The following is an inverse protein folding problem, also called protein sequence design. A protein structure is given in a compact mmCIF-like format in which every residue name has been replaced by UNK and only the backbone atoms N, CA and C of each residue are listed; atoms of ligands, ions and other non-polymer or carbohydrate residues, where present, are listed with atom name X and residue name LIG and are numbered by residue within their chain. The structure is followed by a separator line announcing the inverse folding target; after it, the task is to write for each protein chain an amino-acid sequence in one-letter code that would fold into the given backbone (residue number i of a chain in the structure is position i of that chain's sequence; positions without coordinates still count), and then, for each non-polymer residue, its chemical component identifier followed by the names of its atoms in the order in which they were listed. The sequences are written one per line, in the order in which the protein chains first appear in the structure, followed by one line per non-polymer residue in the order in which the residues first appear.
data_IF_966802399597
#
_entry.id   IF_966802399597
#
_cell.length_a   1.000
_cell.length_b   1.000
_cell.length_c   1.000
_cell.angle_alpha   90.00
_cell.angle_beta   90.00
_cell.angle_gamma   90.00
#
_symmetry.space_group_name_H-M   'P 1'
#
loop_
_entity.id
_entity.type
_entity.pdbx_description
1 polymer ?
#
# COMPACT_ATOMS: atom_id res chain seq x y z
N UNK A 1 -12.46 8.23 -56.28
CA UNK A 1 -12.68 9.47 -55.01
C UNK A 1 -12.36 8.80 -53.75
N UNK A 2 -11.23 8.72 -53.05
CA UNK A 2 -10.95 7.86 -52.03
C UNK A 2 -11.06 8.74 -50.86
N UNK A 3 -11.55 8.28 -49.73
CA UNK A 3 -11.69 9.17 -48.45
C UNK A 3 -10.55 8.69 -47.50
N UNK A 4 -9.58 9.35 -47.52
CA UNK A 4 -8.42 8.87 -46.00
C UNK A 4 -9.25 9.31 -45.01
N UNK A 5 -9.45 7.80 -44.32
CA UNK A 5 -10.10 7.89 -43.34
C UNK A 5 -8.45 8.53 -42.03
N UNK A 6 -9.27 9.88 -41.11
CA UNK A 6 -8.28 10.36 -40.51
C UNK A 6 -8.41 9.67 -39.21
N UNK A 7 -7.34 8.99 -39.04
CA UNK A 7 -7.14 7.97 -37.48
C UNK A 7 -7.47 9.24 -36.67
N UNK A 8 -8.59 9.44 -35.94
CA UNK A 8 -8.18 10.19 -34.75
C UNK A 8 -7.34 9.53 -33.84
N UNK A 9 -6.35 9.77 -33.70
CA UNK A 9 -5.30 9.76 -32.25
C UNK A 9 -6.22 10.29 -30.80
N UNK A 10 -6.89 9.60 -30.53
CA UNK A 10 -7.39 9.88 -28.94
C UNK A 10 -6.55 9.84 -27.95
N UNK A 11 -5.72 10.80 -27.91
CA UNK A 11 -5.08 11.07 -26.46
C UNK A 11 -6.29 11.32 -25.14
N UNK A 12 -6.20 10.04 -24.96
CA UNK A 12 -6.75 10.13 -23.43
C UNK A 12 -5.32 10.49 -22.31
N UNK A 13 -6.48 11.99 -21.48
CA UNK A 13 -5.79 11.90 -20.55
C UNK A 13 -5.19 10.87 -18.91
N UNK A 14 -4.43 10.40 -19.47
CA UNK A 14 -3.18 9.67 -18.31
C UNK A 14 -3.58 10.11 -16.98
N UNK A 15 -4.84 9.57 -16.07
CA UNK A 15 -5.01 9.46 -14.73
C UNK A 15 -3.41 9.07 -14.17
N UNK A 16 -2.77 9.78 -13.77
CA UNK A 16 -1.56 9.53 -13.08
C UNK A 16 0.18 10.02 -13.66
N UNK A 17 0.91 10.02 -13.13
CA UNK A 17 1.95 10.19 -13.12
C UNK A 17 3.05 9.10 -14.05
N UNK A 18 2.26 8.39 -14.87
CA UNK A 18 3.12 7.47 -15.65
C UNK A 18 3.11 5.83 -14.88
N UNK A 19 3.66 4.96 -15.62
CA UNK A 19 4.19 3.88 -14.77
C UNK A 19 5.46 3.60 -14.94
N UNK A 20 6.03 2.72 -14.23
CA UNK A 20 7.62 2.60 -14.13
C UNK A 20 7.95 0.92 -13.57
N UNK A 21 9.00 0.53 -14.11
CA UNK A 21 9.67 -0.88 -13.64
C UNK A 21 9.59 -1.07 -11.83
N UNK A 22 9.47 -2.34 -11.49
CA UNK A 22 9.85 -2.84 -10.46
C UNK A 22 11.14 -3.45 -10.33
N UNK A 23 12.45 -2.85 -9.57
CA UNK A 23 13.59 -3.26 -9.60
C UNK A 23 13.52 -5.22 -9.67
N UNK A 24 14.84 -5.19 -10.81
CA UNK A 24 14.65 -6.59 -10.60
C UNK A 24 15.52 -7.35 -9.31
N UNK A 25 14.42 -8.58 -8.95
CA UNK A 25 14.80 -9.43 -7.68
C UNK A 25 13.97 -8.71 -6.22
N UNK A 26 13.26 -7.54 -6.46
CA UNK A 26 12.65 -6.94 -5.87
C UNK A 26 11.00 -6.96 -6.07
N UNK A 27 10.37 -7.51 -4.73
CA UNK A 27 8.73 -7.45 -4.59
C UNK A 27 8.99 -6.12 -3.92
N UNK A 28 7.27 -5.44 -4.51
CA UNK A 28 6.75 -4.09 -3.69
C UNK A 28 5.23 -4.85 -3.42
N UNK A 29 5.27 -4.79 -1.88
CA UNK A 29 4.08 -5.12 -0.91
C UNK A 29 3.05 -3.87 -1.00
N UNK A 30 2.19 -3.99 -1.48
CA UNK A 30 0.83 -2.67 -0.54
C UNK A 30 0.09 -3.26 0.08
N UNK A 31 -0.29 -2.86 1.05
CA UNK A 31 -1.34 -2.66 2.21
C UNK A 31 -2.50 -2.24 2.14
N UNK A 32 -2.49 -1.43 1.11
CA UNK A 32 -3.73 -1.09 0.45
C UNK A 32 -4.50 -1.05 -0.91
N UNK A 33 -5.38 -1.05 -0.94
CA UNK A 33 -6.18 -1.36 -2.52
C UNK A 33 -5.52 0.30 -2.98
N UNK A 34 -5.41 0.38 -4.36
CA UNK A 34 -5.61 1.83 -5.01
C UNK A 34 -7.15 2.47 -5.13
N UNK A 35 -6.83 3.50 -4.60
CA UNK A 35 -8.07 4.54 -4.01
C UNK A 35 -8.39 4.50 -2.76
N UNK A 36 -7.69 3.73 -1.73
CA UNK A 36 -7.63 3.79 -0.03
C UNK A 36 -6.88 4.38 0.52
N UNK A 37 -7.14 4.95 1.88
CA UNK A 37 -6.60 5.27 2.61
C UNK A 37 -6.19 3.77 3.76
N UNK A 38 -4.52 4.28 3.82
CA UNK A 38 -4.43 3.56 5.29
C UNK A 38 -3.85 4.54 5.66
N UNK A 39 -3.44 4.13 7.59
CA UNK A 39 -2.12 5.05 8.50
C UNK A 39 -0.93 4.52 8.55
N UNK A 40 -0.03 4.86 7.37
CA UNK A 40 1.79 4.35 7.06
C UNK A 40 2.28 3.95 8.42
N UNK A 41 1.62 4.71 9.24
CA UNK A 41 2.62 4.44 10.70
C UNK A 41 2.30 3.09 11.19
N UNK A 42 0.77 2.64 11.20
CA UNK A 42 -0.10 1.21 11.25
C UNK A 42 0.80 0.16 10.47
N UNK A 43 1.51 0.28 9.13
CA UNK A 43 2.43 -0.61 8.54
C UNK A 43 3.59 -0.91 8.96
N UNK A 44 4.62 0.71 9.26
CA UNK A 44 5.87 0.39 9.91
C UNK A 44 5.95 -0.42 11.08
N UNK A 45 5.13 -0.10 12.61
CA UNK A 45 4.86 -0.44 12.98
C UNK A 45 4.79 -1.90 12.92
N UNK A 46 3.64 -2.81 11.76
CA UNK A 46 3.97 -3.86 12.13
C UNK A 46 4.89 -4.89 11.25
N UNK A 47 5.14 -4.07 10.39
CA UNK A 47 6.43 -4.07 9.61
C UNK A 47 7.92 -4.63 10.85
N UNK A 48 8.05 -3.34 11.73
CA UNK A 48 8.90 -3.57 12.33
C UNK A 48 9.38 -4.40 13.81
N UNK A 49 7.71 -4.96 14.04
CA UNK A 49 7.32 -6.43 14.41
C UNK A 49 7.57 -7.45 14.22
N UNK A 50 7.71 -7.58 12.96
CA UNK A 50 7.56 -8.86 12.52
C UNK A 50 8.50 -9.10 10.93
N UNK A 51 9.94 -8.78 10.85
CA UNK A 51 10.52 -9.12 9.95
C UNK A 51 11.10 -10.02 9.12
N UNK A 52 10.76 -11.50 10.01
CA UNK A 52 10.72 -12.44 8.92
C UNK A 52 9.56 -12.72 8.12
N UNK A 53 8.24 -12.45 9.00
CA UNK A 53 6.79 -12.56 8.70
C UNK A 53 7.10 -11.74 7.12
N UNK A 54 7.61 -10.73 7.20
CA UNK A 54 7.29 -9.32 5.86
C UNK A 54 8.06 -10.11 4.68
N UNK A 55 9.37 -10.39 5.06
CA UNK A 55 9.87 -11.13 3.81
C UNK A 55 8.83 -12.55 2.39
N UNK A 56 7.99 -12.64 3.36
CA UNK A 56 7.02 -13.79 2.49
C UNK A 56 5.58 -13.11 2.40
N UNK A 57 5.83 -12.00 2.92
CA UNK A 57 4.28 -10.63 2.75
C UNK A 57 3.36 -10.86 3.96
N UNK A 58 3.21 -10.02 4.57
CA UNK A 58 2.64 -10.04 5.68
C UNK A 58 1.42 -10.43 5.82
N UNK A 59 0.98 -11.57 6.61
CA UNK A 59 -0.28 -12.20 6.78
C UNK A 59 -1.23 -11.96 7.75
N UNK A 60 -2.65 -10.94 7.85
CA UNK A 60 -3.46 -11.00 8.74
C UNK A 60 -3.24 -11.93 9.53
N UNK A 61 -3.15 -11.65 11.15
CA UNK A 61 -3.31 -11.85 12.53
C UNK A 61 -3.77 -11.17 13.38
N UNK A 62 -4.48 -11.89 14.62
CA UNK A 62 -4.87 -11.58 15.64
C UNK A 62 -3.78 -11.42 16.95
N UNK A 63 -3.77 -10.31 17.44
CA UNK A 63 -2.74 -10.11 18.30
C UNK A 63 -2.94 -10.58 19.54
N UNK A 64 -4.18 -11.17 19.95
CA UNK A 64 -4.76 -11.67 21.01
C UNK A 64 -4.76 -13.03 21.23
N UNK A 65 -4.87 -13.19 22.82
CA UNK A 65 -4.75 -14.90 22.94
C UNK A 65 -6.46 -14.91 22.71
N UNK A 66 -6.60 -16.22 22.70
CA UNK A 66 -8.28 -16.69 22.85
C UNK A 66 -9.07 -16.42 24.21
N UNK A 67 -8.21 -16.51 25.44
CA UNK A 67 -8.79 -16.04 26.52
C UNK A 67 -8.91 -14.72 26.24
N UNK A 68 -8.20 -13.62 25.92
CA UNK A 68 -8.73 -11.75 26.18
C UNK A 68 -9.58 -12.24 25.55
N UNK A 69 -9.96 -12.79 23.62
CA UNK A 69 -10.84 -12.20 22.86
C UNK A 69 -12.26 -13.07 23.26
N UNK A 70 -12.12 -13.99 24.52
CA UNK A 70 -13.59 -14.21 25.55
C UNK A 70 -13.63 -13.20 26.56
N UNK A 71 -12.67 -12.25 27.13
CA UNK A 71 -12.89 -11.58 27.81
C UNK A 71 -13.64 -10.47 26.87
N UNK A 72 -13.18 -9.57 25.81
CA UNK A 72 -13.55 -8.98 25.25
C UNK A 72 -15.10 -9.17 24.46
N UNK A 73 -15.48 -10.38 24.04
CA UNK A 73 -16.32 -10.83 23.90
C UNK A 73 -17.62 -10.29 24.58
N UNK A 74 -17.41 -11.20 25.96
CA UNK A 74 -18.35 -10.85 27.47
C UNK A 74 -18.91 -9.30 27.61
N UNK A 75 -17.46 -8.63 27.35
CA UNK A 75 -17.42 -6.96 28.08
C UNK A 75 -18.06 -6.33 27.02
N UNK A 76 -18.20 -6.54 25.59
CA UNK A 76 -19.02 -6.09 24.76
C UNK A 76 -20.38 -6.90 24.18
N UNK A 77 -20.60 -7.64 24.84
CA UNK A 77 -22.14 -8.77 24.62
C UNK A 77 -22.12 -9.15 22.65
N UNK A 78 -20.69 -9.41 23.05
CA UNK A 78 -20.64 -10.16 21.26
C UNK A 78 -20.08 -11.31 21.50
N UNK A 79 -20.50 -12.39 19.89
CA UNK A 79 -19.93 -13.79 20.39
C UNK A 79 -18.07 -13.12 19.91
N UNK A 80 -17.23 -14.67 20.07
CA UNK A 80 -15.80 -14.39 20.32
C UNK A 80 -15.73 -14.22 18.59
N UNK A 81 -16.56 -15.15 17.49
CA UNK A 81 -16.53 -14.98 15.91
C UNK A 81 -16.62 -13.86 15.41
N UNK A 82 -17.39 -12.75 15.79
CA UNK A 82 -17.61 -11.39 15.74
C UNK A 82 -16.36 -10.10 15.60
N UNK A 83 -16.16 -10.93 17.37
CA UNK A 83 -14.80 -9.94 17.80
C UNK A 83 -13.66 -10.41 16.99
N UNK A 84 -13.41 -11.78 16.83
CA UNK A 84 -12.49 -11.80 15.38
C UNK A 84 -12.25 -11.17 13.89
N UNK A 85 -13.73 -11.72 13.95
CA UNK A 85 -14.27 -10.91 12.39
C UNK A 85 -13.61 -9.07 12.52
N UNK A 86 -14.31 -8.42 13.32
CA UNK A 86 -13.74 -7.29 13.46
C UNK A 86 -12.62 -7.05 13.63
N UNK A 87 -11.62 -7.57 14.77
CA UNK A 87 -10.24 -7.49 14.49
C UNK A 87 -9.43 -7.54 13.22
N UNK A 88 -9.97 -8.77 12.21
CA UNK A 88 -9.45 -9.29 10.94
C UNK A 88 -9.80 -8.18 10.46
N UNK A 89 -10.96 -7.73 10.32
CA UNK A 89 -10.89 -6.18 9.02
C UNK A 89 -10.35 -4.90 9.17
N UNK A 90 -9.22 -4.70 10.76
CA UNK A 90 -8.76 -3.82 11.22
C UNK A 90 -7.67 -4.30 10.80
N UNK A 91 -7.19 -5.05 10.53
CA UNK A 91 -5.98 -6.17 10.78
C UNK A 91 -4.93 -5.68 9.34
N UNK A 92 -3.66 -4.70 9.53
CA UNK A 92 -2.50 -5.10 8.77
C UNK A 92 -2.10 -5.61 7.97
N UNK A 93 -2.50 -6.16 6.76
CA UNK A 93 -1.93 -7.39 6.04
C UNK A 93 -1.92 -7.18 4.33
N UNK A 94 -0.81 -7.60 4.00
CA UNK A 94 -0.34 -7.12 2.73
C UNK A 94 -1.77 -7.36 1.28
N UNK A 95 -2.22 -6.53 0.68
CA UNK A 95 -3.43 -6.50 -0.33
C UNK A 95 -3.47 -7.04 -1.34
N UNK A 96 -1.93 -6.72 -1.73
CA UNK A 96 -1.68 -6.56 -3.10
C UNK A 96 -0.03 -6.88 -3.24
N UNK A 97 0.04 -7.52 -4.24
CA UNK A 97 2.12 -7.05 -4.34
C UNK A 97 2.54 -7.24 -6.14
N UNK A 98 3.70 -6.59 -6.14
CA UNK A 98 4.22 -6.82 -7.90
C UNK A 98 5.74 -7.21 -7.62
N UNK A 99 6.01 -7.59 -8.83
CA UNK A 99 7.44 -8.48 -8.55
C UNK A 99 8.07 -8.34 -10.10
N UNK A 100 8.99 -8.14 -9.64
CA UNK A 100 10.45 -8.78 -10.72
C UNK A 100 10.18 -8.23 -12.08
N UNK A 101 10.47 -7.25 -12.19
CA UNK A 101 10.64 -5.94 -13.63
C UNK A 101 9.11 -6.16 -14.12
N UNK A 102 7.77 -5.93 -13.47
CA UNK A 102 6.92 -6.01 -13.54
C UNK A 102 6.49 -4.44 -13.77
N UNK A 103 5.57 -4.04 -13.97
CA UNK A 103 5.34 -2.62 -14.07
C UNK A 103 4.31 -2.18 -13.29
N UNK A 104 4.78 -1.12 -12.43
CA UNK A 104 4.15 -0.51 -11.49
C UNK A 104 3.52 1.19 -11.65
N UNK A 105 2.63 1.40 -10.82
CA UNK A 105 2.06 2.80 -11.18
C UNK A 105 2.95 3.78 -10.96
N UNK A 106 3.67 4.96 -11.34
CA UNK A 106 4.68 5.39 -11.01
C UNK A 106 4.42 6.95 -9.88
N UNK A 107 3.92 6.15 -8.72
CA UNK A 107 2.99 7.14 -7.49
C UNK A 107 4.09 8.08 -7.45
N UNK A 108 3.13 9.39 -7.90
CA UNK A 108 3.40 10.73 -6.52
C UNK A 108 3.29 10.59 -5.26
N UNK A 109 4.51 10.50 -4.60
CA UNK A 109 4.62 10.59 -3.19
C UNK A 109 4.72 12.07 -2.72
N UNK A 110 4.19 12.11 -1.46
CA UNK A 110 4.31 13.38 -1.16
C UNK A 110 4.24 13.34 0.70
N UNK A 111 5.35 14.16 0.89
CA UNK A 111 6.01 14.25 1.94
C UNK A 111 4.52 14.49 3.57
N UNK A 112 4.59 13.73 4.55
CA UNK A 112 3.29 13.64 5.26
C UNK A 112 3.44 14.21 7.03
N UNK A 113 2.94 14.99 7.04
CA UNK A 113 2.49 15.95 8.34
C UNK A 113 3.80 14.64 9.95
N UNK A 114 3.44 13.47 9.46
CA UNK A 114 3.78 12.64 10.37
C UNK A 114 5.29 12.10 10.06
N UNK A 115 5.75 12.41 9.29
CA UNK A 115 7.15 11.94 8.79
C UNK A 115 8.32 12.09 9.52
N UNK A 116 8.44 13.17 10.61
CA UNK A 116 9.46 13.73 11.05
C UNK A 116 9.25 12.37 12.34
N UNK A 117 8.19 12.39 12.98
CA UNK A 117 7.77 11.84 14.06
C UNK A 117 8.26 10.46 14.11
N UNK A 118 7.96 9.79 12.89
CA UNK A 118 8.32 8.40 11.97
C UNK A 118 9.74 8.20 11.98
N UNK A 119 11.22 9.38 11.55
CA UNK A 119 12.15 9.29 11.41
C UNK A 119 12.66 9.29 13.00
N UNK A 120 12.00 9.83 13.98
CA UNK A 120 12.92 10.32 15.06
C UNK A 120 12.27 8.81 16.11
N UNK A 121 11.11 7.74 15.52
CA UNK A 121 11.08 7.01 16.15
C UNK A 121 11.58 5.59 15.63
N UNK A 122 11.74 5.80 14.79
CA UNK A 122 12.48 4.68 13.85
C UNK A 122 14.28 4.92 14.39
N UNK A 123 14.70 6.46 14.42
CA UNK A 123 16.23 6.11 14.39
C UNK A 123 16.39 6.08 16.00
N UNK A 124 15.65 6.26 16.65
CA UNK A 124 15.96 5.95 18.40
C UNK A 124 15.40 4.89 18.89
N UNK A 125 14.10 4.69 18.63
CA UNK A 125 12.94 3.34 19.18
C UNK A 125 13.24 2.09 18.48
N UNK A 126 14.16 2.22 16.74
CA UNK A 126 14.47 0.99 16.31
C UNK A 126 15.00 -0.13 17.15
N UNK A 127 14.73 -1.16 17.23
CA UNK A 127 15.25 -2.21 17.94
C UNK A 127 15.21 -3.19 16.71
N UNK A 128 14.70 -2.73 16.14
CA UNK A 128 14.81 -3.62 14.21
C UNK A 128 15.96 -2.85 13.36
N UNK A 129 17.38 -3.51 13.28
CA UNK A 129 17.74 -3.33 12.43
C UNK A 129 18.25 -3.91 10.66
N UNK A 130 17.08 -4.68 10.18
CA UNK A 130 16.65 -5.49 9.36
C UNK A 130 15.37 -4.75 7.89
N UNK A 131 15.13 -3.61 9.00
CA UNK A 131 14.13 -2.87 8.25
C UNK A 131 14.59 -1.36 7.70
N UNK A 132 14.88 -1.18 7.15
CA UNK A 132 15.14 0.47 6.23
C UNK A 132 14.11 1.33 6.04
N UNK A 133 13.94 2.60 6.33
CA UNK A 133 13.13 3.44 5.87
C UNK A 133 13.23 4.20 4.84
N UNK A 134 12.68 4.89 3.73
CA UNK A 134 12.39 5.47 3.29
C UNK A 134 11.23 6.43 2.53
N UNK A 135 11.74 7.76 2.94
CA UNK A 135 10.75 8.98 3.01
C UNK A 135 11.08 10.01 1.91
N UNK A 136 10.02 10.74 1.33
CA UNK A 136 10.39 12.20 0.64
C UNK A 136 9.98 13.01 1.35
N UNK A 137 10.86 14.50 1.25
CA UNK A 137 10.86 15.59 1.69
C UNK A 137 10.40 16.39 0.74
N UNK A 138 10.35 16.62 -0.42
CA UNK A 138 9.96 17.11 -1.66
C UNK A 138 8.68 15.94 -2.45
N UNK A 139 8.33 16.47 -3.30
CA UNK A 139 7.20 15.55 -4.62
C UNK A 139 8.29 14.84 -5.20
N UNK A 140 8.15 13.38 -5.03
CA UNK A 140 8.99 12.60 -5.75
C UNK A 140 8.19 11.54 -6.74
N UNK A 141 8.60 10.92 -7.34
CA UNK A 141 7.73 9.77 -7.94
C UNK A 141 8.31 8.73 -7.29
N UNK A 142 8.09 7.35 -7.30
CA UNK A 142 8.13 5.83 -6.89
C UNK A 142 9.71 5.55 -8.02
N UNK A 143 9.92 5.69 -9.01
CA UNK A 143 10.91 5.27 -9.98
C UNK A 143 11.88 6.19 -9.07
N UNK A 144 11.47 7.30 -8.78
CA UNK A 144 12.97 8.10 -8.31
C UNK A 144 13.44 7.63 -6.66
N UNK A 145 12.60 6.97 -5.75
CA UNK A 145 12.69 6.15 -5.10
C UNK A 145 13.27 4.57 -5.52
N UNK A 146 13.34 4.04 -6.33
CA UNK A 146 14.08 2.93 -7.15
C UNK A 146 15.53 3.43 -7.49
N UNK A 147 15.27 4.57 -8.09
CA UNK A 147 17.21 4.92 -8.14
C UNK A 147 18.08 5.44 -7.21
N UNK A 148 17.47 5.80 -6.14
CA UNK A 148 17.77 6.40 -5.08
C UNK A 148 18.48 4.98 -4.30
N UNK A 149 17.51 4.00 -4.53
CA UNK A 149 17.93 2.82 -3.72
C UNK A 149 19.18 2.14 -4.24
N UNK A 150 18.93 2.30 -6.14
CA UNK A 150 20.27 1.28 -7.08
C UNK A 150 21.48 2.31 -6.94
N UNK A 151 21.18 3.48 -6.38
CA UNK A 151 22.81 4.20 -5.93
C UNK A 151 23.46 3.99 -4.57
N UNK A 152 22.65 3.22 -3.78
CA UNK A 152 23.36 3.11 -2.69
C UNK A 152 23.95 1.86 -2.46
N UNK A 153 23.71 1.21 -3.79
CA UNK A 153 24.12 -0.39 -4.12
C UNK A 153 23.56 -1.37 -3.22
N UNK A 154 22.45 -1.05 -2.36
CA UNK A 154 21.91 -2.45 -1.53
C UNK A 154 20.93 -2.99 -2.09
N UNK A 155 20.69 -3.80 -1.67
CA UNK A 155 19.45 -4.77 -2.65
C UNK A 155 18.74 -5.00 -1.40
N UNK A 156 17.07 -4.59 -1.90
CA UNK A 156 16.11 -4.97 -0.92
C UNK A 156 15.47 -5.99 -1.65
N UNK A 157 14.97 -7.13 -1.30
CA UNK A 157 14.47 -8.53 -1.30
C UNK A 157 12.54 -7.62 -1.40
N UNK A 158 12.05 -6.83 -0.47
CA UNK A 158 10.94 -6.57 -0.59
C UNK A 158 10.84 -4.98 -0.44
N UNK A 159 9.83 -4.58 -0.93
CA UNK A 159 9.16 -2.91 -0.67
C UNK A 159 8.11 -2.60 0.02
N UNK A 160 8.32 -2.19 1.19
CA UNK A 160 6.63 -2.34 2.09
C UNK A 160 5.93 -1.01 1.58
N UNK A 161 5.45 -0.80 0.67
CA UNK A 161 4.37 0.03 0.42
C UNK A 161 3.44 0.87 0.92
N UNK A 162 3.71 1.40 2.51
CA UNK A 162 2.95 2.41 3.09
C UNK A 162 2.37 3.23 3.34
N UNK A 163 2.70 4.37 2.07
CA UNK A 163 1.91 5.40 1.93
C UNK A 163 0.54 5.21 1.50
N UNK A 164 -0.27 6.22 1.59
CA UNK A 164 -1.84 6.19 1.28
C UNK A 164 -1.48 6.11 -0.52
N UNK A 165 -2.47 5.17 -0.93
CA UNK A 165 -2.80 5.69 -2.45
C UNK A 165 -4.10 6.10 -3.24
N UNK A 166 -4.38 7.18 -2.68
CA UNK A 166 -5.54 7.97 -2.86
C UNK A 166 -5.07 8.77 -4.16
N UNK A 167 -6.27 9.23 -5.11
CA UNK A 167 -6.75 10.21 -5.73
C UNK A 167 -6.06 11.68 -5.61
N UNK A 168 -5.98 12.53 -6.31
CA UNK A 168 -5.37 14.29 -6.03
C UNK A 168 -6.82 15.02 -5.88
N UNK A 169 -7.89 14.03 -6.28
CA UNK A 169 -9.38 15.08 -5.84
C UNK A 169 -9.29 14.58 -4.37
N UNK A 170 -9.27 15.91 -3.91
CA UNK A 170 -9.06 15.89 -2.50
C UNK A 170 -10.64 15.50 -1.59
N UNK A 171 -11.55 14.60 -1.98
CA UNK A 171 -12.33 14.15 -1.33
C UNK A 171 -11.98 13.02 -0.94
N UNK A 172 -11.86 11.78 0.08
CA UNK A 172 -12.04 10.85 0.83
C UNK A 172 -13.42 9.94 -0.18
N UNK A 173 -13.71 9.42 -0.52
CA UNK A 173 -14.58 8.65 -1.36
C UNK A 173 -15.08 7.81 -0.29
N UNK A 174 -16.53 8.15 0.70
CA UNK A 174 -17.10 7.65 1.19
C UNK A 174 -17.53 6.57 0.06
N UNK A 175 -17.74 5.46 0.61
CA UNK A 175 -18.20 4.12 0.59
C UNK A 175 -19.48 4.36 -0.88
N UNK A 176 -19.23 3.50 -1.77
CA UNK A 176 -20.20 2.89 -2.46
C UNK A 176 -19.89 1.66 -2.87
N UNK A 177 -20.34 0.61 -2.38
CA UNK A 177 -20.35 -0.51 -2.52
C UNK A 177 -21.52 -0.32 -3.52
N UNK A 178 -21.74 -0.14 -4.94
CA UNK A 178 -22.89 -1.16 -5.96
C UNK A 178 -22.00 -1.98 -6.63
N UNK A 179 -22.31 -2.91 -6.89
CA UNK A 179 -22.52 -3.76 -7.91
C UNK A 179 -23.01 -2.91 -9.59
N UNK A 180 -21.81 -3.25 -10.04
CA UNK A 180 -22.49 -3.72 -11.57
C UNK A 180 -22.04 -4.36 -12.28
N UNK A 181 -22.27 -5.34 -11.76
CA UNK A 181 -22.98 -6.55 -12.80
C UNK A 181 -23.85 -6.51 -13.91
N UNK A 182 -22.86 -7.41 -15.18
CA UNK A 182 -23.08 -6.93 -16.25
C UNK A 182 -24.29 -6.07 -17.16
N UNK A 183 -23.90 -6.12 -18.15
CA UNK A 183 -24.31 -6.02 -19.61
C UNK A 183 -24.07 -5.18 -20.09
N UNK A 184 -24.02 -5.73 -21.91
CA UNK A 184 -24.08 -5.64 -23.02
C UNK A 184 -23.55 -4.65 -23.71
N UNK A 185 -22.77 -4.29 -24.73
CA UNK A 185 -22.72 -3.79 -26.31
C UNK A 185 -23.98 -3.41 -26.97
N UNK A 186 -24.65 -2.55 -27.00
CA UNK A 186 -25.85 -2.18 -28.00
C UNK A 186 -25.19 -1.04 -28.90
N UNK A 187 -24.24 -1.15 -30.02
CA UNK A 187 -24.36 -0.04 -31.12
C UNK A 187 -23.40 -0.59 -31.80
#
# INVERSE_FOLDING_TARGET
MEKIERDSTMFHRQSGDGWTSVPNGTRIDFYIKHKNFTKGPTVLAEVNKRPHDVLNGLEPRIGFSDTDIELLARSRDMSTSDIKDEMMKWATYRKAYITNGATVKNYALYHHEQTDSLIDQHQNESENKEVDIAFVTDKKHLSEVFDAIEKTGVKYEVIHFGACRVNRDGNATTSLDKHDSKKQLKL
#
